data_IF_632881725215
#
_entry.id   IF_632881725215
#
_cell.length_a   1.000
_cell.length_b   1.000
_cell.length_c   1.000
_cell.angle_alpha   90.00
_cell.angle_beta   90.00
_cell.angle_gamma   90.00
#
_symmetry.space_group_name_H-M   'P 1'
#
loop_
_entity.id
_entity.type
_entity.pdbx_description
1 polymer ?
#
# COMPACT_ATOMS: atom_id res chain seq x y z
N UNK A 1 -8.74 -16.44 -5.58
CA UNK A 1 -8.36 -15.20 -4.54
C UNK A 1 -6.84 -15.10 -5.55
N UNK A 2 -7.30 -13.99 -6.45
CA UNK A 2 -5.51 -13.72 -7.02
C UNK A 2 -4.66 -12.43 -5.95
N UNK A 3 -3.44 -12.74 -5.65
CA UNK A 3 -2.65 -12.49 -5.25
C UNK A 3 -2.19 -11.26 -5.99
N UNK A 4 -2.99 -9.78 -5.77
CA UNK A 4 -2.38 -8.55 -6.59
C UNK A 4 -1.23 -8.16 -6.32
N UNK A 5 -0.09 -9.04 -5.78
CA UNK A 5 1.06 -8.27 -5.57
C UNK A 5 2.81 -9.09 -5.18
N UNK A 6 1.87 -10.54 -6.29
CA UNK A 6 3.56 -11.02 -6.69
C UNK A 6 4.06 -10.73 -7.87
N UNK A 7 5.02 -10.49 -7.74
CA UNK A 7 5.97 -10.27 -9.30
C UNK A 7 5.23 -11.84 -10.14
N UNK A 8 5.18 -10.88 -11.41
CA UNK A 8 4.30 -11.53 -12.63
C UNK A 8 5.09 -13.22 -12.89
N UNK A 9 4.20 -13.85 -13.06
CA UNK A 9 4.82 -15.71 -13.40
C UNK A 9 5.72 -15.55 -14.48
N UNK A 10 6.71 -16.16 -14.66
CA UNK A 10 7.96 -15.95 -15.79
C UNK A 10 7.45 -16.16 -17.22
N UNK A 11 6.32 -16.32 -17.29
CA UNK A 11 5.93 -16.06 -18.95
C UNK A 11 5.23 -14.84 -19.32
N UNK A 12 5.45 -13.96 -18.25
CA UNK A 12 5.19 -12.28 -18.78
C UNK A 12 6.26 -11.65 -18.82
N UNK A 13 6.03 -10.61 -20.11
CA UNK A 13 7.11 -9.96 -20.50
C UNK A 13 7.85 -9.23 -19.28
N UNK A 14 8.91 -9.08 -18.70
CA UNK A 14 9.08 -8.72 -17.51
C UNK A 14 10.15 -7.53 -17.51
N UNK A 15 10.08 -7.00 -18.87
CA UNK A 15 10.51 -5.94 -20.02
C UNK A 15 10.61 -4.27 -19.12
N UNK A 16 9.15 -4.13 -18.93
CA UNK A 16 8.70 -3.03 -18.61
C UNK A 16 9.20 -2.52 -16.90
N UNK A 17 9.24 -3.80 -16.03
CA UNK A 17 9.39 -4.06 -14.98
C UNK A 17 10.79 -3.97 -14.66
N UNK A 18 11.86 -4.23 -15.44
CA UNK A 18 12.81 -4.41 -15.32
C UNK A 18 14.00 -2.83 -15.89
N UNK A 19 13.22 -2.22 -16.69
CA UNK A 19 13.24 -0.84 -16.91
C UNK A 19 12.75 0.31 -15.86
N UNK A 20 11.50 -0.26 -15.16
CA UNK A 20 11.26 0.69 -13.81
C UNK A 20 12.08 0.36 -12.58
N UNK A 21 12.69 -0.81 -12.62
CA UNK A 21 13.53 -1.18 -11.42
C UNK A 21 15.16 -0.46 -11.62
N UNK A 22 15.51 -0.25 -12.84
CA UNK A 22 16.84 0.25 -13.77
C UNK A 22 16.64 1.60 -13.36
N UNK A 23 15.61 2.20 -13.56
CA UNK A 23 15.41 4.00 -13.40
C UNK A 23 15.49 3.98 -11.75
N UNK A 24 14.72 3.31 -11.45
CA UNK A 24 14.72 3.20 -9.68
C UNK A 24 16.47 3.49 -9.05
N UNK A 25 17.04 2.56 -9.53
CA UNK A 25 18.38 1.97 -9.27
C UNK A 25 19.34 3.17 -9.64
N UNK A 26 19.20 3.97 -10.86
CA UNK A 26 20.01 5.19 -11.32
C UNK A 26 19.58 6.45 -10.79
N UNK A 27 18.26 6.44 -10.26
CA UNK A 27 17.78 7.80 -9.64
C UNK A 27 18.52 7.59 -8.24
N UNK A 28 18.44 6.10 -7.23
CA UNK A 28 18.85 6.46 -5.88
C UNK A 28 20.45 6.52 -6.02
N UNK A 29 21.36 5.83 -6.69
CA UNK A 29 22.71 6.46 -7.31
C UNK A 29 23.28 8.09 -7.32
N UNK A 30 21.95 8.49 -7.72
CA UNK A 30 22.24 9.43 -8.29
C UNK A 30 22.07 10.84 -6.91
N UNK A 31 20.86 10.38 -6.21
CA UNK A 31 20.44 10.61 -5.08
C UNK A 31 21.65 10.78 -4.21
N UNK A 32 22.38 9.81 -4.11
CA UNK A 32 23.24 9.59 -3.33
C UNK A 32 24.52 10.46 -3.57
N UNK A 33 25.22 10.15 -4.69
CA UNK A 33 25.91 11.07 -5.26
C UNK A 33 25.77 12.46 -4.98
N UNK A 34 24.68 12.90 -4.92
CA UNK A 34 24.64 14.36 -4.83
C UNK A 34 24.41 14.84 -3.49
N UNK A 35 23.81 14.12 -2.36
CA UNK A 35 24.26 14.25 -0.94
C UNK A 35 25.39 14.40 -0.79
N UNK A 36 26.30 13.11 -1.26
CA UNK A 36 27.71 13.06 -1.17
C UNK A 36 28.49 14.57 -1.56
N UNK A 37 28.37 14.64 -2.68
CA UNK A 37 28.91 16.14 -3.02
C UNK A 37 28.54 16.99 -2.29
N UNK A 38 27.69 17.17 -1.84
CA UNK A 38 26.87 18.57 -1.19
C UNK A 38 27.13 18.23 0.28
N UNK A 39 27.64 17.09 0.66
CA UNK A 39 28.38 16.99 2.40
C UNK A 39 27.25 16.97 3.02
N UNK A 40 25.69 16.57 2.49
CA UNK A 40 24.54 15.90 3.22
C UNK A 40 24.41 14.51 3.56
N UNK A 41 23.90 14.25 5.04
CA UNK A 41 24.06 13.00 5.18
C UNK A 41 22.89 12.37 4.80
N UNK A 42 22.97 10.85 4.71
CA UNK A 42 21.89 10.14 4.13
C UNK A 42 20.83 9.72 5.36
N UNK A 43 19.94 9.77 5.68
CA UNK A 43 19.50 9.13 6.86
C UNK A 43 19.44 7.60 6.72
N UNK A 44 19.83 6.78 7.91
CA UNK A 44 19.87 5.71 7.97
C UNK A 44 18.37 4.79 7.79
N UNK A 45 18.63 3.56 7.27
CA UNK A 45 16.64 3.22 7.68
C UNK A 45 16.96 2.94 9.11
N UNK A 46 15.94 3.33 9.45
CA UNK A 46 16.32 2.94 11.16
C UNK A 46 14.69 1.83 11.89
N UNK A 47 13.97 1.32 10.90
CA UNK A 47 12.64 0.87 11.28
C UNK A 47 13.08 -0.74 11.49
N UNK A 48 12.69 -0.84 12.53
CA UNK A 48 13.59 -2.64 12.84
C UNK A 48 12.85 -3.01 14.27
N UNK A 49 12.42 -4.25 13.93
CA UNK A 49 11.26 -4.86 14.56
C UNK A 49 12.06 -6.20 15.02
N UNK A 50 12.35 -6.89 16.06
CA UNK A 50 12.89 -8.13 16.27
C UNK A 50 12.54 -8.83 17.22
N UNK A 51 11.04 -8.29 16.95
CA UNK A 51 9.53 -9.88 17.32
C UNK A 51 8.94 -10.53 16.78
N UNK A 52 8.55 -11.77 16.39
CA UNK A 52 7.92 -12.70 15.97
C UNK A 52 7.33 -12.24 14.87
N UNK A 53 5.99 -12.69 14.56
CA UNK A 53 4.73 -12.05 13.74
C UNK A 53 3.71 -11.36 14.26
N UNK A 54 3.51 -11.01 15.28
CA UNK A 54 2.46 -10.24 16.04
C UNK A 54 2.33 -9.29 15.12
N UNK A 55 1.19 -8.68 13.80
CA UNK A 55 0.39 -8.11 13.23
C UNK A 55 0.48 -6.75 13.87
N UNK A 56 0.16 -6.96 15.50
CA UNK A 56 -0.79 -5.47 15.84
C UNK A 56 1.07 -5.07 16.69
N UNK A 57 1.80 -5.60 17.12
CA UNK A 57 3.16 -5.06 17.33
C UNK A 57 3.86 -4.32 16.23
N UNK A 58 3.70 -4.79 15.36
CA UNK A 58 4.48 -4.36 13.98
C UNK A 58 3.50 -3.25 13.22
N UNK A 59 2.48 -3.11 13.20
CA UNK A 59 1.79 -2.39 13.00
C UNK A 59 1.98 -0.94 14.17
N UNK A 60 2.30 -0.89 15.35
CA UNK A 60 1.99 -0.01 16.59
C UNK A 60 3.50 0.26 16.21
N UNK A 61 4.67 -0.37 15.84
CA UNK A 61 5.76 0.46 15.61
C UNK A 61 5.71 1.23 14.18
N UNK A 62 4.99 0.57 13.25
CA UNK A 62 5.75 1.44 11.92
C UNK A 62 4.64 2.20 12.49
N UNK A 63 3.47 2.71 13.02
CA UNK A 63 3.11 4.05 13.41
C UNK A 63 3.60 5.24 14.18
N UNK A 64 4.32 4.53 15.03
CA UNK A 64 4.90 5.28 15.96
C UNK A 64 6.49 6.28 15.08
N UNK A 65 6.92 4.96 14.60
CA UNK A 65 8.14 5.37 13.66
C UNK A 65 7.64 6.80 12.83
N UNK A 66 6.57 6.52 11.83
CA UNK A 66 6.23 7.44 11.38
C UNK A 66 5.30 8.35 11.72
N UNK A 67 5.25 8.41 12.79
CA UNK A 67 4.39 9.62 13.73
C UNK A 67 2.93 9.88 12.95
N UNK A 68 2.45 8.15 12.86
CA UNK A 68 1.08 8.37 12.12
C UNK A 68 -0.13 7.81 13.40
N UNK A 69 -0.16 9.25 14.42
CA UNK A 69 -1.70 9.11 15.50
C UNK A 69 -2.89 8.87 13.92
N UNK A 70 -3.90 8.43 15.67
CA UNK A 70 -5.05 8.78 14.77
C UNK A 70 -5.73 10.27 14.78
N UNK A 71 -5.13 11.08 15.28
CA UNK A 71 -5.32 12.46 15.46
C UNK A 71 -5.19 12.89 13.83
N UNK A 72 -3.33 12.20 13.71
CA UNK A 72 -2.94 13.30 12.50
C UNK A 72 -3.78 12.30 11.51
N UNK A 73 -4.15 11.57 11.45
CA UNK A 73 -4.53 10.40 10.22
C UNK A 73 -5.97 11.02 9.85
N UNK A 74 -6.71 11.22 10.96
CA UNK A 74 -7.79 11.85 11.01
C UNK A 74 -8.24 13.61 10.56
N UNK A 75 -6.75 14.02 10.82
CA UNK A 75 -7.05 15.64 9.72
C UNK A 75 -7.07 15.52 8.76
N UNK A 76 -6.62 14.22 8.41
CA UNK A 76 -5.93 14.43 6.67
C UNK A 76 -7.02 14.42 5.67
N UNK A 77 -7.12 15.76 5.20
CA UNK A 77 -8.46 16.06 4.47
C UNK A 77 -8.82 15.67 3.02
N UNK A 78 -7.78 14.51 2.87
CA UNK A 78 -8.28 13.98 1.04
C UNK A 78 -7.35 12.09 1.46
N UNK A 79 -7.56 11.39 0.73
CA UNK A 79 -6.36 9.99 0.37
C UNK A 79 -4.75 10.86 0.16
N UNK A 80 -5.00 12.08 -1.10
CA UNK A 80 -3.78 12.87 -1.26
C UNK A 80 -3.12 13.03 -0.60
N UNK A 81 -3.02 13.83 0.75
CA UNK A 81 -2.47 14.19 2.04
C UNK A 81 -2.27 13.16 2.75
N UNK A 82 -3.27 11.83 2.63
CA UNK A 82 -2.42 11.02 3.75
C UNK A 82 -1.23 10.16 3.08
N UNK A 83 -1.30 10.03 1.58
CA UNK A 83 -0.10 9.67 1.04
C UNK A 83 0.87 10.23 1.41
N UNK A 84 0.95 11.55 0.82
CA UNK A 84 1.64 12.50 0.90
C UNK A 84 2.84 12.04 2.38
N UNK A 85 1.81 12.40 3.73
CA UNK A 85 2.63 12.34 4.80
C UNK A 85 3.11 10.80 4.99
N UNK A 86 2.71 9.94 4.73
CA UNK A 86 3.11 8.37 4.91
C UNK A 86 4.40 8.55 3.98
N UNK A 87 4.60 8.56 2.27
CA UNK A 87 5.44 9.27 1.83
C UNK A 87 6.89 9.75 2.68
N UNK A 88 6.58 11.06 3.02
CA UNK A 88 7.28 11.45 3.82
C UNK A 88 7.91 11.43 4.58
N UNK A 89 7.03 10.42 5.64
CA UNK A 89 7.80 10.06 7.37
C UNK A 89 8.33 8.69 6.42
N UNK A 90 8.74 7.87 5.49
CA UNK A 90 9.20 6.83 4.83
C UNK A 90 10.51 7.26 4.59
N UNK A 91 10.21 8.44 3.89
CA UNK A 91 11.90 8.82 3.09
C UNK A 91 12.29 9.20 4.76
N UNK A 92 12.39 9.89 5.04
CA UNK A 92 12.50 10.77 6.82
C UNK A 92 12.97 9.58 7.48
N UNK A 93 12.13 8.24 7.11
CA UNK A 93 12.68 7.42 8.17
C UNK A 93 13.99 6.69 7.06
N UNK A 94 14.37 6.48 5.93
CA UNK A 94 15.97 6.74 5.25
C UNK A 94 15.49 5.53 4.31
N UNK A 95 14.58 5.80 3.44
CA UNK A 95 13.94 4.87 2.46
C UNK A 95 13.47 5.78 0.81
N UNK A 96 14.49 5.64 0.03
CA UNK A 96 13.57 5.90 -1.05
C UNK A 96 12.61 5.87 -1.61
N UNK A 97 11.64 6.98 -1.68
CA UNK A 97 10.50 6.03 -2.50
C UNK A 97 10.39 6.89 -4.46
N UNK A 98 10.28 6.40 -5.24
CA UNK A 98 10.30 6.54 -6.50
C UNK A 98 9.09 6.33 -7.05
N UNK A 99 8.44 6.98 -8.09
CA UNK A 99 7.14 6.83 -8.84
C UNK A 99 7.41 6.34 -10.49
N UNK A 100 7.39 4.89 -10.91
CA UNK A 100 7.15 4.35 -12.04
C UNK A 100 6.19 4.51 -12.78
N UNK A 101 6.05 4.67 -14.10
CA UNK A 101 4.57 4.61 -14.51
C UNK A 101 4.70 3.50 -15.94
N UNK A 102 3.80 3.37 -16.83
CA UNK A 102 3.96 2.32 -18.28
C UNK A 102 3.37 0.99 -17.89
N UNK A 103 3.37 0.19 -16.51
CA UNK A 103 2.89 -0.72 -15.92
C UNK A 103 1.56 -0.76 -15.76
N UNK A 104 0.45 -1.59 -16.50
CA UNK A 104 -0.78 -2.08 -15.65
C UNK A 104 -0.55 -2.12 -14.11
N UNK A 105 -1.66 -1.16 -13.38
CA UNK A 105 -1.57 -1.55 -11.89
C UNK A 105 -1.81 -3.01 -11.48
N UNK A 106 -2.87 -3.87 -12.01
CA UNK A 106 -3.43 -5.48 -12.49
C UNK A 106 -1.96 -6.29 -12.59
N UNK A 107 -0.90 -5.89 -12.73
CA UNK A 107 0.43 -6.79 -12.79
C UNK A 107 1.99 -6.43 -11.86
N UNK A 108 1.95 -4.90 -11.19
CA UNK A 108 2.84 -4.11 -10.46
C UNK A 108 2.13 -3.04 -9.97
N UNK A 109 1.47 -3.28 -8.65
CA UNK A 109 1.77 -1.69 -7.47
C UNK A 109 2.09 -1.36 -7.11
N UNK A 110 3.57 -1.88 -6.50
CA UNK A 110 4.92 -1.62 -5.99
C UNK A 110 5.58 -2.22 -5.83
N UNK A 111 7.20 -2.91 -5.17
CA UNK A 111 7.96 -3.11 -5.16
C UNK A 111 9.13 -2.72 -4.17
N UNK A 112 9.35 -3.48 -3.34
CA UNK A 112 10.43 -2.97 -2.47
C UNK A 112 12.34 -3.68 -2.66
N UNK A 113 12.93 -2.79 -2.55
CA UNK A 113 14.75 -3.68 -2.99
C UNK A 113 15.09 -3.13 -1.85
N UNK A 114 15.56 -4.20 -0.59
CA UNK A 114 16.50 -3.94 0.04
C UNK A 114 17.97 -3.74 0.14
N UNK A 115 18.66 -2.39 0.43
CA UNK A 115 20.17 -2.47 0.68
C UNK A 115 20.06 -1.40 2.01
N UNK A 116 21.60 -1.82 2.25
CA UNK A 116 22.15 -1.10 3.63
C UNK A 116 22.30 0.25 3.67
N UNK A 117 22.53 0.79 2.71
CA UNK A 117 22.31 1.93 2.41
C UNK A 117 20.93 2.49 1.49
N UNK A 118 20.02 3.17 2.29
CA UNK A 118 18.34 3.90 1.32
C UNK A 118 18.10 2.45 0.32
N UNK A 119 17.47 2.33 1.19
CA UNK A 119 16.61 1.12 0.60
C UNK A 119 15.54 1.55 -0.07
N UNK A 120 14.75 0.74 -0.60
CA UNK A 120 13.89 1.24 -2.06
C UNK A 120 12.15 0.91 -2.14
N UNK A 121 11.69 1.93 -2.31
CA UNK A 121 10.28 1.81 -2.67
C UNK A 121 9.88 2.05 -3.81
N UNK A 122 9.54 1.29 -4.97
CA UNK A 122 8.81 1.93 -6.29
C UNK A 122 7.47 1.71 -6.19
N UNK A 123 6.79 2.51 -6.48
CA UNK A 123 5.12 2.60 -6.59
C UNK A 123 5.06 3.02 -8.02
N UNK A 124 3.76 2.23 -8.89
CA UNK A 124 3.20 2.67 -10.06
C UNK A 124 2.61 3.90 -9.49
N UNK A 125 2.82 5.07 -10.44
CA UNK A 125 2.18 6.07 -10.44
C UNK A 125 0.77 6.27 -10.96
N UNK A 126 0.38 5.36 -12.06
CA UNK A 126 -0.85 5.22 -12.23
C UNK A 126 -2.20 4.57 -11.26
N UNK A 127 -1.66 3.76 -9.93
CA UNK A 127 -2.33 3.67 -9.01
C UNK A 127 -3.19 5.21 -8.50
N UNK A 128 -4.70 4.76 -7.83
CA UNK A 128 -5.13 5.43 -6.39
C UNK A 128 -4.12 5.69 -5.73
N UNK A 129 -4.46 7.47 -5.14
CA UNK A 129 -4.13 7.94 -3.60
C UNK A 129 -4.02 6.41 -2.52
N UNK A 130 -5.32 6.23 -2.18
CA UNK A 130 -5.27 5.37 -1.24
C UNK A 130 -4.67 3.78 -1.42
N UNK A 131 -4.72 2.83 -2.80
CA UNK A 131 -3.91 2.07 -2.90
C UNK A 131 -2.19 2.37 -3.03
N UNK A 132 -1.78 3.15 -3.56
CA UNK A 132 -0.20 3.87 -2.88
C UNK A 132 0.19 3.78 -1.98
N UNK A 133 -1.04 4.53 -1.12
CA UNK A 133 -0.87 4.51 0.35
C UNK A 133 -0.41 3.62 1.09
N UNK A 134 -1.55 2.39 0.57
CA UNK A 134 -1.46 0.81 1.58
C UNK A 134 -0.40 0.15 0.51
N UNK A 135 0.31 0.28 -0.45
CA UNK A 135 1.55 -0.29 -1.03
C UNK A 135 2.94 0.35 -0.76
N UNK A 136 3.04 1.71 0.22
CA UNK A 136 4.19 1.96 0.65
C UNK A 136 4.37 1.26 2.03
N UNK A 137 3.09 0.96 2.75
CA UNK A 137 3.18 0.47 3.98
C UNK A 137 3.69 -1.06 3.46
N UNK A 138 2.74 -1.61 2.84
CA UNK A 138 3.08 -3.02 2.43
C UNK A 138 4.09 -3.12 2.08
N UNK A 139 5.22 -2.35 1.02
CA UNK A 139 6.44 -2.26 0.89
C UNK A 139 7.56 -1.93 2.45
N UNK A 140 7.26 -1.36 2.99
CA UNK A 140 7.98 -0.71 4.09
C UNK A 140 7.99 -2.22 5.24
N UNK A 141 7.04 -3.23 4.83
CA UNK A 141 7.05 -4.28 6.12
C UNK A 141 8.05 -5.30 4.92
N UNK A 142 7.98 -4.96 4.19
CA UNK A 142 9.17 -6.13 3.34
C UNK A 142 10.77 -5.95 3.60
N UNK A 143 10.85 -4.15 3.33
CA UNK A 143 12.14 -3.33 3.66
C UNK A 143 12.42 -3.96 5.42
N UNK A 144 11.93 -3.98 6.28
CA UNK A 144 11.62 -4.26 7.52
C UNK A 144 12.17 -5.53 7.89
N UNK A 145 11.63 -6.54 7.32
CA UNK A 145 11.98 -8.17 7.25
C UNK A 145 13.29 -8.62 6.59
N UNK A 146 13.59 -7.21 5.61
CA UNK A 146 14.61 -7.34 5.15
C UNK A 146 14.50 -8.43 3.72
N UNK A 147 13.36 -8.70 3.37
CA UNK A 147 13.19 -9.68 2.67
C UNK A 147 12.78 -8.12 0.87
N UNK A 148 13.46 -8.58 -0.08
CA UNK A 148 13.38 -7.96 -1.14
C UNK A 148 12.26 -8.94 -1.94
N UNK A 149 11.44 -8.20 -2.97
CA UNK A 149 10.68 -8.78 -3.60
C UNK A 149 11.63 -9.45 -4.77
N UNK A 150 12.49 -9.20 -5.19
CA UNK A 150 13.91 -9.37 -6.07
C UNK A 150 14.24 -10.81 -5.75
N UNK A 151 14.78 -10.93 -4.38
CA UNK A 151 14.75 -12.24 -3.60
C UNK A 151 13.74 -13.01 -3.71
N UNK A 152 12.86 -12.92 -3.10
CA UNK A 152 11.80 -14.18 -3.36
C UNK A 152 11.97 -14.93 -4.35
N UNK A 153 12.81 -15.21 -4.98
CA UNK A 153 12.78 -16.20 -6.59
C UNK A 153 13.63 -17.52 -5.81
N UNK A 154 14.06 -17.36 -4.52
CA UNK A 154 14.67 -18.63 -3.80
C UNK A 154 13.91 -18.87 -2.79
N UNK A 155 12.69 -18.27 -2.24
CA UNK A 155 12.13 -18.72 -1.25
C UNK A 155 10.92 -19.61 -2.04
N UNK A 156 10.25 -20.71 -0.85
CA UNK A 156 9.46 -21.59 -1.87
C UNK A 156 8.17 -21.03 -1.76
N UNK A 157 7.35 -21.13 -2.92
CA UNK A 157 6.08 -20.90 -2.91
C UNK A 157 5.16 -20.11 -2.03
N UNK A 158 5.27 -21.46 -1.10
CA UNK A 158 4.39 -21.38 0.59
C UNK A 158 4.70 -20.33 0.87
N UNK A 159 5.93 -20.11 1.57
CA UNK A 159 6.64 -19.49 2.25
C UNK A 159 6.18 -17.63 1.75
N UNK A 160 6.47 -17.17 0.58
CA UNK A 160 6.64 -16.31 0.07
C UNK A 160 4.70 -15.78 0.24
N UNK A 161 3.69 -16.83 0.03
CA UNK A 161 2.49 -16.81 0.27
C UNK A 161 2.10 -16.36 1.63
N UNK A 162 2.81 -17.07 2.56
CA UNK A 162 2.63 -16.28 3.93
C UNK A 162 3.24 -15.06 4.38
N UNK A 163 4.37 -14.94 3.27
CA UNK A 163 5.21 -13.25 3.77
C UNK A 163 3.54 -12.61 3.25
N UNK A 164 3.70 -12.10 2.28
CA UNK A 164 2.37 -11.62 1.69
C UNK A 164 1.50 -11.17 2.12
N UNK A 165 0.69 -12.43 2.82
CA UNK A 165 -0.33 -12.54 3.68
C UNK A 165 -0.14 -11.61 4.64
N UNK A 166 1.07 -12.00 5.93
CA UNK A 166 1.76 -10.90 6.86
C UNK A 166 1.49 -9.58 6.13
N UNK A 167 2.65 -9.13 5.01
CA UNK A 167 2.35 -8.03 4.82
C UNK A 167 1.84 -7.18 5.02
N UNK A 168 0.49 -7.98 4.16
CA UNK A 168 -1.10 -7.55 3.82
C UNK A 168 -2.12 -7.13 4.86
N UNK A 169 -1.47 -8.30 6.40
CA UNK A 169 -2.45 -7.85 7.43
C UNK A 169 -1.68 -6.56 8.29
N UNK A 170 -0.40 -6.66 8.34
CA UNK A 170 0.59 -5.35 8.96
C UNK A 170 -0.26 -3.82 8.29
N UNK A 171 0.06 -3.77 6.63
CA UNK A 171 -0.59 -2.76 6.01
C UNK A 171 -2.08 -2.45 6.62
N UNK A 172 -3.00 -3.03 6.53
CA UNK A 172 -4.45 -3.53 7.34
C UNK A 172 -4.36 -2.64 8.24
N UNK A 173 -3.81 -3.23 9.08
CA UNK A 173 -3.39 -2.08 11.13
C UNK A 173 -3.03 -1.48 11.12
N UNK A 174 -2.09 -0.97 10.40
CA UNK A 174 -1.34 0.52 10.50
C UNK A 174 -2.13 1.32 9.51
N UNK A 175 -2.93 1.01 8.45
CA UNK A 175 -4.04 2.12 7.80
C UNK A 175 -5.13 1.89 8.58
N UNK A 176 -5.56 1.00 9.27
CA UNK A 176 -7.04 0.91 9.70
C UNK A 176 -6.69 0.37 11.15
N UNK A 177 -6.29 0.48 12.26
CA UNK A 177 -5.74 -0.26 13.44
C UNK A 177 -7.31 -0.53 14.53
N UNK A 178 -7.18 -1.67 14.53
CA UNK A 178 -8.45 -2.94 14.98
C UNK A 178 -9.53 -1.91 16.36
N UNK A 179 -8.49 -1.35 16.84
CA UNK A 179 -9.19 -0.64 18.29
C UNK A 179 -10.10 0.86 17.86
N UNK A 180 -9.20 1.32 16.54
CA UNK A 180 -10.28 2.32 16.18
C UNK A 180 -11.28 1.92 14.80
N UNK A 181 -10.92 0.99 14.51
CA UNK A 181 -12.55 0.16 13.67
C UNK A 181 -13.46 0.15 14.58
N UNK A 182 -13.19 -0.58 15.57
CA UNK A 182 -13.96 -1.10 16.31
C UNK A 182 -14.90 0.16 17.37
N UNK A 183 -13.42 1.56 17.41
CA UNK A 183 -14.75 2.58 18.12
C UNK A 183 -15.61 3.29 17.27
N UNK A 184 -15.07 2.71 15.51
CA UNK A 184 -16.23 3.62 14.80
C UNK A 184 -17.28 2.54 14.37
N UNK A 185 -16.98 1.48 14.72
CA UNK A 185 -18.33 0.84 14.58
C UNK A 185 -19.66 0.69 15.77
N UNK A 186 -18.74 1.15 17.26
CA UNK A 186 -19.50 0.99 18.49
C UNK A 186 -20.57 0.33 18.60
N UNK A 187 -21.88 -0.44 18.37
CA UNK A 187 -22.37 -1.07 18.80
C UNK A 187 -23.53 -1.67 17.63
N UNK A 188 -23.26 -1.54 16.52
CA UNK A 188 -23.40 -2.10 15.23
C UNK A 188 -23.04 -3.39 14.97
N UNK A 189 -24.04 -4.05 14.84
CA UNK A 189 -24.00 -5.99 14.40
C UNK A 189 -23.17 -6.31 13.30
N UNK A 190 -23.05 -7.27 12.78
CA UNK A 190 -23.11 -7.80 11.34
C UNK A 190 -24.06 -7.32 10.04
N UNK A 191 -24.81 -7.85 10.87
CA UNK A 191 -25.76 -7.14 9.55
C UNK A 191 -26.14 -5.73 8.88
N UNK A 192 -25.91 -4.85 9.80
CA UNK A 192 -26.20 -3.54 9.74
C UNK A 192 -24.65 -2.94 9.36
N UNK A 193 -23.62 -3.64 9.16
CA UNK A 193 -22.80 -3.07 8.20
C UNK A 193 -22.66 -3.53 6.72
N UNK A 194 -23.41 -2.17 6.46
CA UNK A 194 -23.90 -2.24 4.26
C UNK A 194 -22.32 -1.90 4.16
N UNK A 195 -22.56 -1.31 2.75
CA UNK A 195 -21.51 -0.61 1.98
C UNK A 195 -21.47 1.59 1.99
N UNK A 196 -22.69 2.17 2.37
CA UNK A 196 -22.96 3.24 3.14
C UNK A 196 -21.41 3.28 4.62
N UNK A 197 -21.78 2.52 5.70
CA UNK A 197 -20.64 2.48 6.68
C UNK A 197 -19.81 2.08 6.17
N UNK A 198 -19.31 1.59 5.50
CA UNK A 198 -17.99 1.03 4.89
C UNK A 198 -17.24 2.16 4.25
N UNK A 199 -17.82 2.66 3.17
CA UNK A 199 -17.47 4.21 2.70
C UNK A 199 -17.52 5.30 3.47
N UNK A 200 -18.01 5.32 4.49
CA UNK A 200 -18.11 6.49 5.88
C UNK A 200 -16.26 6.25 6.62
N UNK A 201 -16.85 4.47 6.85
CA UNK A 201 -15.12 4.62 7.69
C UNK A 201 -13.99 4.93 6.47
N UNK A 202 -14.13 4.57 5.44
CA UNK A 202 -12.94 4.30 4.61
C UNK A 202 -12.70 6.16 4.08
N UNK A 203 -13.46 7.36 4.11
CA UNK A 203 -13.55 7.91 4.02
C UNK A 203 -13.00 8.91 5.22
N UNK A 204 -12.99 8.20 6.61
CA UNK A 204 -12.25 8.70 7.99
C UNK A 204 -11.07 8.54 8.20
N UNK A 205 -10.42 6.74 7.83
CA UNK A 205 -9.17 6.76 7.77
C UNK A 205 -8.38 7.21 6.27
N UNK A 206 -9.23 7.95 5.48
CA UNK A 206 -8.66 8.37 4.09
C UNK A 206 -8.18 6.61 3.28
N UNK A 207 -8.57 5.89 3.42
CA UNK A 207 -7.92 4.40 2.75
C UNK A 207 -8.96 4.19 1.83
N UNK A 208 -9.11 3.07 1.29
CA UNK A 208 -10.08 2.33 -0.07
C UNK A 208 -11.10 1.30 0.93
N UNK A 209 -12.04 1.63 0.09
CA UNK A 209 -13.26 0.27 1.04
C UNK A 209 -12.84 -1.19 0.74
N UNK A 210 -12.52 -1.63 0.04
CA UNK A 210 -11.71 -2.80 0.46
C UNK A 210 -10.59 -2.74 1.26
N UNK A 211 -9.88 -2.12 1.48
CA UNK A 211 -8.91 -2.41 3.09
C UNK A 211 -9.89 -2.33 4.24
N UNK A 212 -10.73 -1.23 3.84
CA UNK A 212 -12.01 -1.67 5.09
C UNK A 212 -12.86 -2.36 5.71
N UNK A 213 -13.22 -3.53 3.80
CA UNK A 213 -13.67 -4.48 3.82
C UNK A 213 -13.14 -5.59 4.73
N UNK A 214 -11.91 -5.89 4.22
CA UNK A 214 -10.64 -6.79 4.43
C UNK A 214 -10.25 -6.81 6.24
N UNK A 215 -10.29 -5.59 6.67
CA UNK A 215 -10.16 -5.05 7.98
C UNK A 215 -11.49 -6.01 9.11
N UNK A 216 -12.68 -5.29 8.30
CA UNK A 216 -13.71 -5.87 9.02
C UNK A 216 -13.70 -7.51 9.33
N UNK A 217 -13.28 -8.33 7.76
CA UNK A 217 -13.19 -9.41 7.83
C UNK A 217 -12.04 -10.00 8.78
N UNK A 218 -11.13 -9.86 8.91
CA UNK A 218 -9.87 -10.05 10.05
C UNK A 218 -10.08 -9.70 11.41
N UNK A 219 -11.28 -8.92 11.73
CA UNK A 219 -11.74 -8.40 12.88
C UNK A 219 -12.91 -8.94 13.04
N UNK A 220 -13.17 -10.02 12.54
CA UNK A 220 -14.17 -11.05 12.43
C UNK A 220 -15.38 -10.33 12.72
N UNK A 221 -15.63 -9.38 12.27
CA UNK A 221 -17.02 -8.07 12.66
C UNK A 221 -17.78 -8.44 11.19
N UNK A 222 -17.66 -9.25 10.34
CA UNK A 222 -18.34 -9.94 8.89
C UNK A 222 -18.03 -10.81 8.63
N UNK A 223 -18.61 -11.59 8.29
CA UNK A 223 -18.85 -13.34 7.58
C UNK A 223 -17.63 -13.27 6.37
N UNK A 224 -16.86 -14.43 5.96
CA UNK A 224 -16.75 -14.39 4.28
C UNK A 224 -17.80 -14.19 3.41
N UNK A 225 -19.12 -14.95 3.71
CA UNK A 225 -19.61 -14.71 2.70
C UNK A 225 -20.39 -12.89 2.36
N UNK A 226 -20.07 -12.26 3.68
CA UNK A 226 -20.68 -10.98 3.73
C UNK A 226 -19.68 -10.13 2.92
N UNK A 227 -18.15 -10.78 3.10
CA UNK A 227 -17.38 -9.77 2.92
C UNK A 227 -17.29 -10.31 1.17
N UNK A 228 -17.49 -11.41 0.87
CA UNK A 228 -17.48 -11.27 -1.06
C UNK A 228 -18.72 -10.79 -1.42
N UNK A 229 -19.46 -10.75 -0.91
CA UNK A 229 -20.87 -9.70 -1.01
C UNK A 229 -20.34 -8.21 -1.44
N UNK A 230 -19.35 -7.60 -0.30
CA UNK A 230 -19.18 -6.34 -0.42
C UNK A 230 -18.48 -5.87 -1.19
N UNK A 231 -17.70 -6.66 -1.67
CA UNK A 231 -16.63 -6.87 -2.55
C UNK A 231 -16.68 -6.64 -3.97
N UNK A 232 -18.04 -7.54 -4.53
CA UNK A 232 -18.50 -7.73 -5.58
C UNK A 232 -19.37 -6.61 -6.08
N UNK A 233 -20.09 -5.95 -5.00
CA UNK A 233 -20.13 -4.81 -5.51
C UNK A 233 -19.60 -3.37 -5.80
N UNK A 234 -18.38 -3.07 -4.96
CA UNK A 234 -17.49 -2.43 -5.05
C UNK A 234 -16.58 -2.53 -6.29
N UNK A 235 -16.59 -3.71 -6.93
CA UNK A 235 -15.91 -4.14 -8.07
C UNK A 235 -16.57 -4.07 -9.03
N UNK A 236 -17.97 -3.86 -9.25
CA UNK A 236 -18.89 -3.66 -10.02
C UNK A 236 -19.14 -2.38 -10.51
N UNK A 237 -19.28 -1.29 -9.24
CA UNK A 237 -19.34 -0.06 -9.65
C UNK A 237 -17.97 0.57 -9.72
N UNK A 238 -16.63 -0.13 -9.36
CA UNK A 238 -15.48 0.69 -10.06
C UNK A 238 -15.26 -0.05 -11.13
N UNK A 239 -15.89 -0.80 -12.20
CA UNK A 239 -15.66 -1.15 -13.77
C UNK A 239 -16.88 -0.35 -14.27
N UNK A 240 -18.10 0.03 -13.76
CA UNK A 240 -18.55 1.09 -14.40
C UNK A 240 -17.84 2.16 -14.68
N UNK A 241 -17.20 2.79 -13.23
CA UNK A 241 -16.74 4.06 -13.50
C UNK A 241 -15.60 4.21 -14.42
N UNK A 242 -14.91 3.28 -14.46
CA UNK A 242 -14.01 3.22 -15.37
C UNK A 242 -14.73 3.20 -17.21
N UNK A 243 -15.88 2.22 -17.26
CA UNK A 243 -16.45 2.46 -18.19
C UNK A 243 -16.76 3.23 -18.84
N UNK A 244 -17.57 4.27 -18.07
CA UNK A 244 -17.78 5.79 -17.94
C UNK A 244 -17.02 6.62 -18.42
N UNK A 245 -15.58 6.49 -17.54
CA UNK A 245 -14.70 7.10 -17.68
C UNK A 245 -13.98 6.92 -19.43
N UNK A 246 -13.38 6.30 -19.65
CA UNK A 246 -13.18 5.62 -21.50
C UNK A 246 -14.03 6.21 -21.92
N UNK A 247 -15.76 5.71 -21.72
CA UNK A 247 -16.41 6.65 -23.25
C UNK A 247 -16.50 8.53 -22.95
N UNK A 248 -16.42 8.62 -21.65
CA UNK A 248 -16.36 10.26 -21.42
C UNK A 248 -14.69 10.22 -22.04
N UNK A 249 -13.72 10.12 -22.18
CA UNK A 249 -12.39 10.51 -23.34
C UNK A 249 -12.81 10.07 -24.80
N UNK A 250 -13.39 8.98 -24.52
CA UNK A 250 -13.74 8.92 -26.64
C UNK A 250 -14.42 10.52 -26.78
N UNK A 251 -15.15 10.91 -26.07
CA UNK A 251 -16.44 11.59 -26.94
C UNK A 251 -15.45 13.10 -26.55
N UNK A 252 -14.62 13.47 -25.75
CA UNK A 252 -14.52 14.83 -25.01
C UNK A 252 -12.85 14.72 -25.67
N UNK A 253 -12.08 13.34 -25.81
CA UNK A 253 -11.07 13.53 -26.10
C UNK A 253 -9.91 14.29 -24.33
N UNK A 254 -10.41 14.32 -23.60
CA UNK A 254 -9.58 14.87 -22.71
C UNK A 254 -9.98 13.72 -21.00
N UNK A 255 -8.74 13.76 -20.59
CA UNK A 255 -8.00 12.82 -19.19
C UNK A 255 -9.02 14.28 -18.12
N UNK A 256 -9.61 13.20 -17.62
CA UNK A 256 -10.57 13.77 -16.12
C UNK A 256 -9.47 13.37 -14.83
N UNK A 257 -8.98 14.31 -14.37
CA UNK A 257 -7.73 14.40 -13.21
C UNK A 257 -8.33 13.05 -12.19
N UNK A 258 -7.25 12.19 -12.07
CA UNK A 258 -7.74 11.38 -10.82
C UNK A 258 -7.46 12.19 -9.30
N UNK A 259 -8.78 11.78 -8.87
CA UNK A 259 -8.52 12.95 -7.05
C UNK A 259 -7.93 11.40 -6.44
#
# INVERSE_FOLDING_TARGET
MRNLRTLPDASVDNSALNLAIADILSARELLIESKKALKETIPAFSISINEGDDVSLWARTIRNELGLTSEVQYKCPSARQLYLLIRNATEEAGVFVHCFTGIDTEIVRGFAIYDDVLPMIGLNNEDRYPAKTFSIIHELVHLIKRSSAVCNEMMSSFSAQKEEVFCNAVAGEVLVPKANLLKQLGSYTADEIDLDMVETIAAKFSVSKEVVCRRLLDTKKISQAHYSSLMATIRTAFENEREQMREYRRITGKTIPRN
#
